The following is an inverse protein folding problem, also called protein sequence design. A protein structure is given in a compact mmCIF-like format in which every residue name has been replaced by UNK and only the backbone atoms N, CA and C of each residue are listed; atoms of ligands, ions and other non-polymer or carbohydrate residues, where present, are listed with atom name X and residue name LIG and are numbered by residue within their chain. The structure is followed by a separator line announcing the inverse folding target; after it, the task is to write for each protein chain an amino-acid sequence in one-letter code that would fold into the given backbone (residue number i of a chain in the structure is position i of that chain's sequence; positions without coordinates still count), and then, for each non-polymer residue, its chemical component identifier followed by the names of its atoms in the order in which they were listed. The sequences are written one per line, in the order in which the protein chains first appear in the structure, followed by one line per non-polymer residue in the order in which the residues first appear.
data_IF_992622588817
#
_entry.id   IF_992622588817
#
_cell.length_a   1.000
_cell.length_b   1.000
_cell.length_c   1.000
_cell.angle_alpha   90.00
_cell.angle_beta   90.00
_cell.angle_gamma   90.00
#
_symmetry.space_group_name_H-M   'P 1'
#
loop_
_entity.id
_entity.type
_entity.pdbx_description
1 polymer ?
#
# COMPACT_ATOMS: atom_id res chain seq x y z
N UNK A 1 41.69 12.65 -31.49
CA UNK A 1 40.16 12.94 -31.76
C UNK A 1 39.13 11.59 -30.90
N UNK A 2 38.93 10.14 -32.45
CA UNK A 2 37.65 9.33 -32.45
C UNK A 2 37.62 8.71 -31.31
N UNK A 3 39.09 8.24 -30.36
CA UNK A 3 38.98 7.95 -29.02
C UNK A 3 38.15 8.80 -27.94
N UNK A 4 38.33 10.16 -28.27
CA UNK A 4 37.22 11.02 -26.97
C UNK A 4 36.35 10.61 -26.82
N UNK A 5 35.74 10.94 -28.38
CA UNK A 5 34.21 10.63 -29.06
C UNK A 5 33.33 9.34 -28.51
N UNK A 6 34.43 8.14 -28.47
CA UNK A 6 34.19 7.21 -27.66
C UNK A 6 34.04 7.01 -26.61
N UNK A 7 34.91 7.52 -26.19
CA UNK A 7 34.84 7.69 -24.27
C UNK A 7 33.49 8.03 -23.96
N UNK A 8 33.07 9.62 -24.29
CA UNK A 8 32.08 10.62 -24.00
C UNK A 8 30.68 9.74 -24.05
N UNK A 9 30.60 8.89 -25.79
CA UNK A 9 29.20 7.96 -25.85
C UNK A 9 29.45 7.08 -24.55
N UNK A 10 30.44 6.25 -24.22
CA UNK A 10 30.01 5.47 -22.81
C UNK A 10 29.87 6.11 -21.98
N UNK A 11 30.59 7.07 -21.55
CA UNK A 11 29.97 8.34 -20.48
C UNK A 11 28.24 8.59 -20.42
N UNK A 12 27.99 8.57 -21.59
CA UNK A 12 26.90 9.21 -22.12
C UNK A 12 25.85 7.88 -21.63
N UNK A 13 26.05 6.69 -22.32
CA UNK A 13 25.06 5.88 -21.82
C UNK A 13 24.94 4.62 -20.08
N UNK A 14 26.58 5.09 -19.71
CA UNK A 14 26.31 4.95 -18.37
C UNK A 14 25.72 5.53 -17.19
N UNK A 15 25.31 7.24 -17.73
CA UNK A 15 24.40 8.32 -17.00
C UNK A 15 23.16 7.57 -17.51
N UNK A 16 22.62 6.77 -18.28
CA UNK A 16 21.08 7.08 -18.65
C UNK A 16 20.49 5.14 -17.67
N UNK A 17 21.26 4.39 -16.83
CA UNK A 17 20.96 4.04 -16.25
C UNK A 17 19.89 4.73 -14.92
N UNK A 18 19.11 5.30 -15.68
CA UNK A 18 17.68 6.08 -14.48
C UNK A 18 16.95 4.53 -14.12
N UNK A 19 17.56 4.64 -12.95
CA UNK A 19 16.88 3.80 -12.03
C UNK A 19 15.80 3.75 -12.36
N UNK A 20 15.53 2.45 -13.45
CA UNK A 20 14.16 1.58 -13.88
C UNK A 20 13.18 1.36 -12.47
N UNK A 21 12.57 2.12 -12.04
CA UNK A 21 11.32 2.04 -11.04
C UNK A 21 10.83 1.34 -11.20
N UNK A 22 10.46 0.16 -10.85
CA UNK A 22 9.67 -1.16 -11.07
C UNK A 22 8.36 -0.38 -11.00
N UNK A 23 7.83 -1.02 -12.46
CA UNK A 23 6.39 -0.44 -12.56
C UNK A 23 5.71 -2.24 -12.85
N UNK A 24 4.85 -1.87 -11.95
CA UNK A 24 3.62 -2.59 -11.92
C UNK A 24 2.69 -2.60 -13.01
N UNK A 25 2.41 -3.71 -14.13
CA UNK A 25 1.30 -3.29 -14.94
C UNK A 25 0.18 -3.58 -14.65
N UNK A 26 -0.63 -3.17 -14.94
CA UNK A 26 -2.03 -3.30 -14.21
C UNK A 26 -3.09 -4.00 -15.23
N UNK A 27 -3.03 -5.57 -15.30
CA UNK A 27 -4.13 -5.69 -16.20
C UNK A 27 -5.51 -6.12 -15.95
N UNK A 28 -6.47 -5.49 -16.92
CA UNK A 28 -7.91 -5.75 -16.44
C UNK A 28 -8.84 -5.82 -18.06
N UNK A 29 -10.41 -5.89 -17.55
CA UNK A 29 -11.04 -5.95 -18.57
C UNK A 29 -12.20 -4.99 -18.29
N UNK A 30 -12.85 -4.50 -19.48
CA UNK A 30 -13.67 -3.30 -19.61
C UNK A 30 -13.08 -1.74 -19.81
N UNK A 31 -13.38 -0.46 -19.53
CA UNK A 31 -13.38 0.90 -20.14
C UNK A 31 -12.21 1.02 -18.59
N UNK A 32 -11.81 1.07 -17.97
CA UNK A 32 -11.41 1.24 -16.30
C UNK A 32 -10.89 0.10 -15.58
N UNK A 33 -9.88 0.18 -14.77
CA UNK A 33 -9.44 -0.49 -13.85
C UNK A 33 -10.26 -0.62 -13.09
N UNK A 34 -10.50 -1.81 -11.54
CA UNK A 34 -11.10 -1.89 -10.97
C UNK A 34 -10.23 -1.75 -9.36
N UNK A 35 -10.00 -1.73 -8.39
CA UNK A 35 -9.54 -2.03 -7.06
C UNK A 35 -9.53 -3.81 -7.05
N UNK A 36 -9.73 -4.61 -7.79
CA UNK A 36 -9.57 -5.81 -7.33
C UNK A 36 -8.64 -5.76 -8.48
N UNK A 37 -8.53 -4.97 -9.93
CA UNK A 37 -7.28 -5.38 -10.85
C UNK A 37 -5.95 -4.59 -10.28
N UNK A 38 -5.91 -3.42 -9.48
CA UNK A 38 -5.33 -2.69 -8.68
C UNK A 38 -4.72 -3.40 -8.29
N UNK A 39 -5.46 -4.11 -7.04
CA UNK A 39 -5.02 -5.33 -5.47
C UNK A 39 -4.15 -6.17 -5.85
N UNK A 40 -4.81 -6.72 -7.27
CA UNK A 40 -4.30 -8.05 -7.60
C UNK A 40 -2.74 -8.04 -8.70
N UNK A 41 -2.70 -6.79 -9.48
CA UNK A 41 -1.69 -6.41 -9.92
C UNK A 41 -0.62 -6.18 -8.66
N UNK A 42 -0.96 -5.49 -7.59
CA UNK A 42 0.10 -5.10 -6.57
C UNK A 42 0.88 -6.60 -5.77
N UNK A 43 -0.44 -7.11 -5.45
CA UNK A 43 0.14 -8.89 -4.78
C UNK A 43 0.58 -9.57 -5.33
N UNK A 44 0.34 -9.71 -7.32
CA UNK A 44 1.37 -10.81 -8.33
C UNK A 44 2.50 -10.08 -8.57
N UNK A 45 2.93 -8.55 -8.33
CA UNK A 45 4.47 -8.38 -8.34
C UNK A 45 5.22 -8.40 -7.72
N UNK A 46 5.09 -9.19 -6.44
CA UNK A 46 6.00 -9.25 -5.51
C UNK A 46 6.07 -10.87 -5.44
N UNK A 47 6.03 -11.93 -6.56
CA UNK A 47 5.57 -12.99 -6.69
C UNK A 47 7.55 -13.78 -6.72
N UNK A 48 8.40 -13.15 -6.54
CA UNK A 48 9.76 -13.17 -6.97
C UNK A 48 10.54 -14.30 -6.07
N UNK A 49 10.12 -15.58 -6.44
CA UNK A 49 10.42 -16.55 -5.73
C UNK A 49 12.06 -16.78 -5.12
N UNK A 50 12.83 -16.22 -5.03
CA UNK A 50 14.10 -16.12 -4.28
C UNK A 50 14.35 -15.36 -2.79
N UNK A 51 13.57 -14.26 -2.30
CA UNK A 51 13.70 -14.36 -0.77
C UNK A 51 12.43 -14.84 -0.11
N UNK A 52 12.69 -15.85 0.60
CA UNK A 52 12.51 -16.39 2.04
C UNK A 52 12.05 -15.63 2.81
N UNK A 53 11.40 -14.13 2.35
CA UNK A 53 10.71 -13.15 3.72
C UNK A 53 9.62 -13.01 3.97
N UNK A 54 9.61 -12.95 5.34
CA UNK A 54 7.97 -12.78 6.02
C UNK A 54 7.24 -11.82 5.46
N UNK A 55 7.02 -10.94 4.62
CA UNK A 55 6.91 -10.30 3.05
C UNK A 55 5.71 -10.83 2.53
N UNK A 56 6.36 -12.21 2.23
CA UNK A 56 5.66 -13.28 0.86
C UNK A 56 4.81 -13.87 1.94
N UNK A 57 4.37 -14.29 3.06
CA UNK A 57 3.31 -14.96 3.85
C UNK A 57 2.45 -14.16 4.05
N UNK A 58 2.66 -12.86 4.10
CA UNK A 58 0.72 -11.92 4.10
C UNK A 58 0.85 -11.51 2.86
N UNK A 59 0.87 -11.77 1.68
CA UNK A 59 1.13 -11.60 0.01
C UNK A 59 0.41 -13.01 -0.03
N UNK A 60 0.70 -13.85 0.15
CA UNK A 60 0.12 -15.26 -0.04
C UNK A 60 -0.92 -15.70 0.78
N UNK A 61 -1.36 -15.14 2.17
CA UNK A 61 -2.25 -15.17 2.92
C UNK A 61 -3.51 -14.20 2.62
N UNK A 62 -3.46 -13.18 1.47
CA UNK A 62 -4.04 -12.44 0.86
C UNK A 62 -4.81 -12.98 -0.14
N UNK A 63 -3.94 -13.20 -1.17
CA UNK A 63 -4.06 -14.54 -2.36
C UNK A 63 -4.94 -15.46 -2.28
N UNK A 64 -4.87 -16.51 -1.21
CA UNK A 64 -5.78 -17.49 -0.52
C UNK A 64 -6.66 -16.87 -0.18
N UNK A 65 -6.76 -16.10 0.44
CA UNK A 65 -7.90 -15.34 1.09
C UNK A 65 -9.05 -14.64 -0.17
N UNK A 66 -8.24 -14.46 -1.43
CA UNK A 66 -9.05 -14.09 -2.50
C UNK A 66 -9.73 -15.08 -3.33
N UNK A 67 -8.98 -15.84 -3.27
CA UNK A 67 -9.19 -16.93 -4.39
C UNK A 67 -10.27 -17.68 -3.73
N UNK A 68 -10.43 -18.09 -2.33
CA UNK A 68 -11.19 -18.58 -1.44
C UNK A 68 -12.50 -17.60 -1.67
N UNK A 69 -12.40 -16.29 -1.69
CA UNK A 69 -14.06 -15.81 -1.53
C UNK A 69 -14.28 -15.61 -2.98
N UNK A 70 -13.47 -15.91 -4.26
CA UNK A 70 -13.59 -15.91 -5.84
C UNK A 70 -14.67 -17.22 -5.93
N UNK A 71 -14.12 -18.12 -5.22
CA UNK A 71 -14.80 -19.26 -5.43
C UNK A 71 -16.44 -19.69 -4.66
N UNK A 72 -16.59 -18.33 -3.48
CA UNK A 72 -17.70 -18.40 -2.83
C UNK A 72 -17.85 -19.54 -1.64
N UNK A 73 -16.58 -20.14 -1.28
CA UNK A 73 -15.96 -20.67 -0.28
C UNK A 73 -16.10 -19.59 1.08
N UNK A 74 -16.36 -20.53 2.12
CA UNK A 74 -15.97 -19.94 3.83
C UNK A 74 -14.49 -19.47 3.93
N UNK A 75 -14.57 -18.33 4.20
CA UNK A 75 -12.57 -18.09 4.64
C UNK A 75 -12.65 -19.13 5.66
N UNK A 76 -11.08 -18.92 6.00
CA UNK A 76 -10.25 -19.50 7.67
C UNK A 76 -11.21 -18.72 8.78
N UNK A 77 -10.22 -19.46 9.45
CA UNK A 77 -11.14 -18.99 11.39
C UNK A 77 -10.00 -17.47 11.57
N UNK A 78 -10.84 -16.59 11.92
CA UNK A 78 -9.42 -15.33 11.75
C UNK A 78 -10.05 -14.21 10.83
N UNK A 79 -10.02 -15.06 9.42
CA UNK A 79 -9.57 -14.30 8.28
C UNK A 79 -11.33 -13.61 7.80
N UNK A 80 -10.64 -12.41 7.69
CA UNK A 80 -11.97 -11.37 6.78
C UNK A 80 -11.30 -10.79 5.86
N UNK A 81 -11.75 -11.20 4.47
CA UNK A 81 -12.13 -10.68 3.04
C UNK A 81 -13.12 -9.39 2.83
N UNK A 82 -12.83 -8.33 2.69
CA UNK A 82 -14.01 -7.92 1.94
C UNK A 82 -13.43 -6.92 0.55
N UNK A 83 -14.24 -7.06 -0.14
CA UNK A 83 -14.19 -6.11 -1.78
C UNK A 83 -14.64 -5.54 -1.61
N UNK A 84 -14.90 -4.34 -1.95
CA UNK A 84 -15.94 -3.07 -2.33
C UNK A 84 -15.91 -2.30 -2.96
N UNK A 85 -16.04 -2.79 -4.41
CA UNK A 85 -15.99 -2.65 -5.68
C UNK A 85 -16.36 -1.37 -6.14
N UNK A 86 -17.38 -0.42 -5.45
CA UNK A 86 -18.38 0.19 -5.88
C UNK A 86 -17.19 1.55 -5.14
N UNK A 87 -16.68 1.62 -3.92
CA UNK A 87 -16.11 2.23 -3.16
C UNK A 87 -14.56 2.22 -3.77
N UNK A 88 -14.29 1.31 -4.15
CA UNK A 88 -12.53 1.25 -4.49
C UNK A 88 -11.73 0.63 -3.16
N UNK A 89 -12.60 0.02 -2.29
CA UNK A 89 -11.41 -0.25 -1.09
C UNK A 89 -11.70 -2.28 -1.32
N UNK A 90 -10.50 -2.60 -0.62
CA UNK A 90 -9.93 -3.46 0.02
C UNK A 90 -9.45 -3.84 1.22
N UNK A 91 -10.14 -4.52 2.12
CA UNK A 91 -10.11 -4.50 3.53
C UNK A 91 -9.43 -6.34 3.87
N UNK A 92 -8.71 -6.72 3.99
CA UNK A 92 -7.97 -7.75 4.78
C UNK A 92 -7.80 -8.12 6.48
N UNK A 93 -8.41 -8.53 7.44
CA UNK A 93 -8.00 -8.77 8.38
C UNK A 93 -7.70 -10.19 8.47
N UNK A 94 -6.97 -10.40 9.75
CA UNK A 94 -6.44 -11.34 10.49
C UNK A 94 -6.18 -11.83 11.52
N UNK A 95 -7.54 -12.07 12.39
CA UNK A 95 -7.65 -12.14 14.07
C UNK A 95 -6.93 -13.23 14.47
N UNK A 96 -6.34 -13.39 15.69
CA UNK A 96 -6.07 -14.34 16.21
C UNK A 96 -5.56 -14.14 18.15
N UNK A 97 -5.90 -15.23 19.05
CA UNK A 97 -5.76 -14.62 20.48
C UNK A 97 -4.97 -15.65 20.89
N UNK A 98 -3.67 -15.09 21.62
CA UNK A 98 -2.84 -16.23 22.42
C UNK A 98 -2.51 -15.44 23.62
N UNK A 99 -2.74 -16.64 24.78
CA UNK A 99 -2.56 -15.80 26.08
C UNK A 99 -3.19 -14.69 26.36
N UNK A 100 -4.73 -14.78 26.14
CA UNK A 100 -5.67 -13.45 26.35
C UNK A 100 -5.11 -12.07 26.02
N UNK A 101 -4.49 -12.45 24.68
CA UNK A 101 -3.94 -11.30 23.99
C UNK A 101 -4.27 -11.44 22.59
N UNK A 102 -5.03 -9.94 22.39
CA UNK A 102 -5.91 -10.11 20.99
C UNK A 102 -4.83 -9.20 20.06
N UNK A 103 -4.71 -10.06 18.61
CA UNK A 103 -4.09 -9.67 17.68
C UNK A 103 -4.50 -9.25 16.66
N UNK A 104 -4.24 -8.40 15.64
CA UNK A 104 -4.91 -8.19 14.55
C UNK A 104 -4.03 -7.54 13.56
N UNK A 105 -4.02 -8.34 12.37
CA UNK A 105 -3.37 -8.09 11.33
C UNK A 105 -4.20 -7.27 10.32
N UNK A 106 -4.37 -6.18 9.48
CA UNK A 106 -5.06 -5.08 8.83
C UNK A 106 -4.21 -5.17 7.63
N UNK A 107 -4.66 -4.77 6.47
CA UNK A 107 -4.18 -4.79 5.28
C UNK A 107 -5.48 -4.22 4.47
N UNK A 108 -5.30 -2.73 4.37
CA UNK A 108 -6.16 -1.85 3.17
C UNK A 108 -5.74 -1.66 1.75
N UNK A 109 -6.67 -1.71 0.97
CA UNK A 109 -6.06 -1.14 -0.65
C UNK A 109 -7.43 -0.30 -0.60
N UNK A 110 -6.66 1.07 -1.61
CA UNK A 110 -7.91 1.35 -2.22
C UNK A 110 -7.12 2.76 -3.50
N UNK A 111 -8.31 3.76 -4.00
CA UNK A 111 -7.31 4.30 -5.07
C UNK A 111 -8.07 5.04 -5.22
N UNK A 112 -7.60 6.71 -5.25
CA UNK A 112 -8.31 7.75 -5.75
C UNK A 112 -7.61 8.34 -7.26
N UNK A 113 -8.85 9.11 -7.92
CA UNK A 113 -9.24 9.24 -9.14
C UNK A 113 -8.17 10.95 -9.36
N UNK A 114 -7.57 11.20 -9.90
CA UNK A 114 -6.64 12.73 -9.76
C UNK A 114 -7.65 13.48 -10.69
N UNK A 115 -7.47 14.77 -10.29
CA UNK A 115 -8.11 16.12 -11.12
C UNK A 115 -7.90 15.78 -12.56
N UNK A 116 -6.52 15.62 -13.03
CA UNK A 116 -6.13 15.08 -14.38
C UNK A 116 -6.98 14.27 -15.22
N UNK A 117 -7.64 13.62 -14.72
CA UNK A 117 -8.35 12.74 -15.13
C UNK A 117 -7.84 11.76 -16.23
N UNK A 118 -5.98 11.53 -16.07
CA UNK A 118 -4.94 10.34 -16.96
C UNK A 118 -4.33 9.64 -15.76
N UNK A 119 -4.59 9.95 -13.92
CA UNK A 119 -3.48 9.42 -13.64
C UNK A 119 -5.12 8.87 -12.01
N UNK A 120 -4.78 7.97 -11.82
CA UNK A 120 -5.43 7.21 -10.31
C UNK A 120 -4.06 7.24 -9.15
N UNK A 121 -4.43 7.07 -7.93
CA UNK A 121 -3.38 7.08 -6.92
C UNK A 121 -3.80 6.00 -6.42
N UNK A 122 -3.06 4.99 -6.08
CA UNK A 122 -3.21 3.74 -5.20
C UNK A 122 -2.73 3.68 -4.27
N UNK A 123 -3.60 3.14 -3.33
CA UNK A 123 -2.65 2.68 -1.94
C UNK A 123 -2.73 1.66 -1.23
N UNK A 124 -1.81 1.07 -0.74
CA UNK A 124 -1.42 -0.19 0.04
C UNK A 124 -0.90 0.07 1.62
N UNK A 125 -1.51 -0.52 2.32
CA UNK A 125 -1.75 0.33 3.80
C UNK A 125 -1.76 -1.54 5.11
N UNK A 126 -0.29 -1.36 5.77
CA UNK A 126 -0.98 -2.83 6.37
C UNK A 126 -0.40 -1.85 8.38
N UNK A 127 -1.34 -2.11 9.25
CA UNK A 127 -1.23 -2.08 10.02
C UNK A 127 -1.41 -3.74 11.47
N UNK A 128 -0.77 -3.42 12.46
CA UNK A 128 -0.94 -4.58 13.25
C UNK A 128 -1.14 -3.66 14.18
N UNK A 129 -2.34 -4.11 15.30
CA UNK A 129 -2.76 -3.91 16.04
C UNK A 129 -2.59 -5.42 18.11
N UNK A 130 -2.48 -4.81 19.13
CA UNK A 130 -2.63 -5.14 19.80
C UNK A 130 -3.09 -5.27 21.42
N UNK A 131 -4.35 -5.69 21.43
CA UNK A 131 -5.58 -5.57 21.97
C UNK A 131 -6.03 -4.45 21.55
N UNK A 132 -6.28 -4.07 20.61
CA UNK A 132 -6.78 -2.87 19.84
C UNK A 132 -6.02 -1.78 19.81
N UNK A 133 -4.97 -1.79 20.20
CA UNK A 133 -3.38 -0.53 20.37
C UNK A 133 -3.30 -0.89 19.02
N UNK A 134 -2.39 0.01 18.24
CA UNK A 134 -1.49 -0.26 17.48
C UNK A 134 -0.11 -0.98 18.40
N UNK A 135 0.36 -1.83 17.07
CA UNK A 135 1.16 -1.93 17.72
C UNK A 135 2.81 -2.46 16.62
N UNK A 136 3.09 -2.05 16.12
CA UNK A 136 3.62 -1.72 14.45
C UNK A 136 4.71 -3.14 14.61
N UNK A 137 5.05 -3.90 13.24
CA UNK A 137 5.63 -4.98 12.93
C UNK A 137 6.70 -4.53 12.31
N UNK A 138 7.37 -5.34 11.66
CA UNK A 138 8.26 -5.24 10.82
C UNK A 138 8.17 -4.74 9.77
N UNK A 139 6.42 -5.43 8.81
CA UNK A 139 5.90 -5.03 7.88
C UNK A 139 4.67 -3.63 7.84
N UNK A 140 4.84 -3.07 9.02
CA UNK A 140 3.59 -1.93 9.01
C UNK A 140 4.45 -1.01 8.01
N UNK A 141 2.86 -0.75 7.37
CA UNK A 141 3.73 0.14 5.76
C UNK A 141 2.37 1.10 5.40
N UNK A 142 3.18 2.03 4.77
CA UNK A 142 1.55 2.86 3.58
C UNK A 142 2.53 2.76 2.88
N UNK A 143 2.30 2.48 1.39
CA UNK A 143 2.77 2.58 0.35
C UNK A 143 1.80 2.86 -0.83
N UNK A 144 2.36 3.84 -1.44
CA UNK A 144 1.42 4.86 -2.47
C UNK A 144 2.20 4.43 -4.12
N UNK A 145 1.59 4.01 -4.59
CA UNK A 145 1.73 3.79 -6.66
C UNK A 145 0.15 4.88 -7.51
N UNK A 146 1.61 5.49 -8.23
CA UNK A 146 0.94 6.39 -9.12
C UNK A 146 0.17 5.50 -10.91
N UNK A 147 -0.87 5.43 -10.67
CA UNK A 147 -1.71 4.94 -12.21
C UNK A 147 -1.32 5.63 -13.40
N UNK A 148 -0.77 5.41 -14.41
CA UNK A 148 -1.25 5.84 -15.34
C UNK A 148 -1.69 5.49 -16.59
N UNK A 149 -2.88 5.81 -17.20
CA UNK A 149 -4.48 5.11 -17.57
C UNK A 149 -3.50 5.01 -19.07
N UNK A 150 -2.44 5.73 -20.13
CA UNK A 150 -2.18 5.64 -21.25
C UNK A 150 -1.37 4.69 -21.42
N UNK A 151 -0.50 4.23 -20.13
CA UNK A 151 0.84 3.04 -19.86
C UNK A 151 0.08 1.77 -19.34
N UNK A 152 -0.75 1.97 -18.26
CA UNK A 152 -1.05 0.85 -17.97
C UNK A 152 -0.48 0.57 -16.58
N UNK A 153 0.54 1.26 -16.46
CA UNK A 153 1.30 0.76 -15.44
C UNK A 153 1.20 1.94 -14.04
N UNK A 154 1.58 0.92 -12.93
CA UNK A 154 1.47 1.64 -11.52
C UNK A 154 3.27 1.96 -11.48
N UNK A 155 3.84 2.86 -10.80
CA UNK A 155 4.53 3.64 -9.93
C UNK A 155 4.41 3.84 -8.72
N UNK A 156 5.76 3.33 -7.91
CA UNK A 156 6.16 3.98 -6.75
C UNK A 156 5.62 5.39 -6.71
N UNK A 157 5.36 6.11 -6.10
CA UNK A 157 4.91 7.07 -5.58
C UNK A 157 5.43 7.99 -4.02
N UNK A 158 6.14 8.79 -4.10
CA UNK A 158 6.33 9.36 -2.57
C UNK A 158 6.08 10.13 -2.38
N UNK A 159 5.45 11.15 -3.68
CA UNK A 159 5.22 12.74 -3.87
C UNK A 159 3.56 12.81 -3.42
N UNK A 160 3.23 12.37 -2.05
CA UNK A 160 1.59 12.00 -1.79
C UNK A 160 1.18 13.52 -0.64
N UNK A 161 2.29 14.15 -0.62
CA UNK A 161 2.02 15.35 0.17
C UNK A 161 2.12 15.61 1.58
N UNK A 162 2.61 14.51 1.90
CA UNK A 162 3.27 13.96 3.58
C UNK A 162 4.33 13.24 3.73
N UNK A 163 5.32 13.24 4.55
CA UNK A 163 6.14 12.04 4.36
C UNK A 163 5.29 10.91 5.34
N UNK A 164 5.80 9.85 5.36
CA UNK A 164 4.92 8.80 5.73
C UNK A 164 6.02 8.12 6.75
N UNK A 165 5.48 8.26 8.17
CA UNK A 165 5.87 7.82 8.95
C UNK A 165 4.97 6.72 10.26
N UNK A 166 5.70 5.91 10.52
CA UNK A 166 5.34 5.13 11.38
C UNK A 166 5.43 5.29 12.93
N UNK A 167 6.33 5.94 13.11
CA UNK A 167 6.68 6.45 14.78
C UNK A 167 7.67 8.12 15.12
N UNK A 168 7.70 8.27 15.93
CA UNK A 168 7.94 9.39 16.49
C UNK A 168 8.66 9.31 18.18
N UNK A 169 9.67 10.14 17.80
CA UNK A 169 10.75 9.99 19.02
C UNK A 169 10.18 11.55 19.41
N UNK A 170 9.84 11.74 20.55
CA UNK A 170 9.43 13.03 21.11
C UNK A 170 10.02 12.92 22.45
N UNK A 171 11.40 13.14 22.39
CA UNK A 171 11.88 13.01 23.70
C UNK A 171 11.59 11.63 24.56
N UNK A 172 11.04 11.27 25.56
CA UNK A 172 10.80 10.18 26.29
C UNK A 172 9.20 9.54 25.98
N UNK A 173 9.16 9.84 25.27
CA UNK A 173 7.22 9.19 24.38
C UNK A 173 7.40 9.09 23.30
N UNK A 174 7.77 7.87 22.90
CA UNK A 174 7.82 6.55 21.41
C UNK A 174 6.13 7.04 21.78
N UNK A 175 6.10 7.34 20.33
CA UNK A 175 4.60 7.25 19.79
C UNK A 175 4.32 6.41 18.33
N UNK A 176 3.85 5.65 17.97
CA UNK A 176 3.54 5.32 17.33
C UNK A 176 2.40 5.78 16.10
N UNK A 177 2.81 5.70 14.47
CA UNK A 177 1.61 5.93 14.06
C UNK A 177 0.99 4.82 12.94
N UNK A 178 -0.36 5.35 13.24
CA UNK A 178 -0.95 4.36 11.92
C UNK A 178 -2.16 4.58 11.08
N UNK A 179 -2.39 4.58 9.94
CA UNK A 179 -3.20 4.88 8.59
C UNK A 179 -4.61 4.09 8.88
N UNK A 180 -5.20 4.91 8.70
CA UNK A 180 -6.59 4.28 7.82
C UNK A 180 -7.03 4.48 6.63
N UNK A 181 -7.15 4.10 5.27
CA UNK A 181 -7.48 4.39 4.25
C UNK A 181 -9.28 4.67 4.14
N UNK A 182 -9.84 5.57 3.18
CA UNK A 182 -11.01 5.80 3.29
C UNK A 182 -12.00 4.23 2.66
N UNK A 183 -12.79 3.80 3.04
CA UNK A 183 -13.91 3.05 2.43
C UNK A 183 -14.61 4.14 1.69
N UNK A 184 -15.02 5.26 2.54
CA UNK A 184 -15.82 6.15 1.80
C UNK A 184 -15.41 7.30 1.79
N UNK A 185 -15.37 8.34 1.16
CA UNK A 185 -15.36 9.56 1.15
C UNK A 185 -13.33 9.21 0.48
N UNK A 186 -12.78 10.38 1.06
CA UNK A 186 -11.39 10.18 0.12
C UNK A 186 -9.95 10.77 1.40
N UNK A 187 -10.59 11.11 2.70
CA UNK A 187 -9.74 11.42 3.67
C UNK A 187 -8.95 10.45 4.35
N UNK A 188 -7.41 10.22 4.12
CA UNK A 188 -7.38 9.41 5.28
C UNK A 188 -7.11 9.92 6.58
N UNK A 189 -7.23 8.77 7.51
CA UNK A 189 -7.65 9.36 9.32
C UNK A 189 -5.87 8.74 9.48
N UNK A 190 -5.04 9.37 10.02
CA UNK A 190 -3.92 9.32 11.14
C UNK A 190 -3.64 9.08 11.86
N UNK A 191 -3.95 8.45 12.78
CA UNK A 191 -3.56 7.82 14.19
C UNK A 191 -2.47 8.23 15.02
N UNK A 192 -2.13 8.99 15.59
CA UNK A 192 -0.70 8.83 16.46
C UNK A 192 -1.16 8.79 17.86
N UNK A 193 -0.56 7.07 18.46
CA UNK A 193 -0.63 6.59 19.53
C UNK A 193 0.57 6.80 21.00
N UNK A 194 0.46 7.32 21.81
CA UNK A 194 0.62 7.45 23.12
C UNK A 194 0.52 6.70 24.20
N UNK A 195 1.54 6.50 24.84
CA UNK A 195 1.18 6.07 26.18
C UNK A 195 -0.19 6.10 27.06
N UNK A 196 -0.76 7.26 27.16
CA UNK A 196 -1.80 7.90 27.83
C UNK A 196 -3.10 8.17 26.94
N UNK A 197 -2.94 7.62 25.75
CA UNK A 197 -3.89 7.69 24.71
C UNK A 197 -4.01 7.88 22.94
N UNK A 198 -4.00 8.74 22.22
CA UNK A 198 -4.17 8.76 20.82
C UNK A 198 -4.87 10.02 20.39
N UNK A 199 -4.28 10.64 19.13
CA UNK A 199 -4.65 11.67 19.22
C UNK A 199 -4.35 11.51 17.05
N UNK A 200 -5.80 12.58 16.46
CA UNK A 200 -6.15 11.64 15.04
C UNK A 200 -6.00 13.26 14.21
N UNK A 201 -5.88 12.80 13.10
CA UNK A 201 -5.48 14.20 12.13
C UNK A 201 -6.32 13.45 10.50
N UNK A 202 -6.68 14.30 10.01
CA UNK A 202 -7.21 14.27 8.84
C UNK A 202 -6.24 14.63 8.08
N UNK A 203 -5.94 13.58 6.53
CA UNK A 203 -5.06 13.98 5.58
C UNK A 203 -6.24 14.21 4.58
N UNK A 204 -6.51 15.25 4.00
CA UNK A 204 -7.44 15.56 2.96
C UNK A 204 -6.62 15.23 1.66
N UNK A 205 -7.32 14.94 0.96
CA UNK A 205 -7.64 14.73 -0.63
C UNK A 205 -7.97 15.57 -1.49
N UNK A 206 -6.86 16.86 -2.07
CA UNK A 206 -7.02 17.51 -3.07
C UNK A 206 -7.61 17.14 -4.69
N UNK A 207 -7.35 15.82 -4.91
CA UNK A 207 -7.52 15.71 -6.42
C UNK A 207 -5.56 15.33 -6.76
N UNK A 208 -5.07 15.56 -6.25
CA UNK A 208 -3.11 14.91 -5.94
C UNK A 208 -2.68 14.69 -5.53
N UNK A 209 -2.87 15.67 -4.30
CA UNK A 209 -1.96 15.43 -3.08
C UNK A 209 -2.85 15.05 -2.03
N UNK A 210 -2.61 15.26 -0.57
CA UNK A 210 -2.98 15.01 0.80
C UNK A 210 -2.63 16.27 1.37
N UNK A 211 -3.48 16.97 2.06
CA UNK A 211 -2.89 18.26 2.62
C UNK A 211 -3.50 17.74 4.14
N UNK A 212 -3.00 18.17 5.06
CA UNK A 212 -2.89 18.64 6.87
C UNK A 212 -4.49 19.51 6.97
#
# INVERSE_FOLDING_TARGET
MRKIIFLVLLFICSTLAVFAQESIRVKYQGAQPTISDFAWAFLSSNDDEEEEDCVDESFNAIRAAWDTHSKGLPQEEGVTLTIDQKNGFVVYEYKSEYEDVKHLLRIEMCYWNESDGKHKLFAYNVCCFRNGECSPGQFDGLLFYRYDNATKKMTLCNDVGFDVEFGTNDGDDVAYISYALPRTGKDIILTTWYKRGKQQKTLRWNGRHFTM
#
